data_IF_206689888680
#
_entry.id   IF_206689888680
#
_cell.length_a   1.000
_cell.length_b   1.000
_cell.length_c   1.000
_cell.angle_alpha   90.00
_cell.angle_beta   90.00
_cell.angle_gamma   90.00
#
_symmetry.space_group_name_H-M   'P 1'
#
loop_
_entity.id
_entity.type
_entity.pdbx_description
1 polymer ?
#
# COMPACT_ATOMS: atom_id res chain seq x y z
N UNK A 1 16.26 -37.09 24.31
CA UNK A 1 16.96 -36.77 22.76
C UNK A 1 16.23 -35.60 22.39
N UNK A 2 17.29 -34.56 22.87
CA UNK A 2 17.02 -33.40 22.06
C UNK A 2 17.72 -33.26 20.67
N UNK A 3 16.15 -33.25 19.87
CA UNK A 3 16.60 -33.37 18.02
C UNK A 3 17.51 -31.83 17.96
N UNK A 4 18.12 -32.09 18.00
CA UNK A 4 19.28 -30.56 16.98
C UNK A 4 18.88 -31.19 15.71
N UNK A 5 18.22 -29.66 15.81
CA UNK A 5 17.45 -29.18 14.23
C UNK A 5 18.88 -28.38 13.85
N UNK A 6 19.20 -28.95 12.42
CA UNK A 6 20.51 -28.81 11.99
C UNK A 6 20.41 -27.20 11.85
N UNK A 7 20.74 -26.46 12.32
CA UNK A 7 20.85 -24.64 11.57
C UNK A 7 21.51 -24.78 10.11
N UNK A 8 22.48 -25.85 9.38
CA UNK A 8 22.71 -25.50 8.35
C UNK A 8 22.01 -25.96 7.25
N UNK A 9 20.32 -26.12 7.06
CA UNK A 9 19.49 -26.85 6.25
C UNK A 9 18.16 -25.09 5.85
N UNK A 10 18.63 -24.20 6.75
CA UNK A 10 18.24 -23.22 7.03
C UNK A 10 18.66 -22.39 5.76
N UNK A 11 19.93 -22.54 5.42
CA UNK A 11 20.38 -21.93 4.73
C UNK A 11 20.41 -22.00 2.96
N UNK A 12 20.28 -23.31 2.87
CA UNK A 12 19.85 -23.95 1.59
C UNK A 12 18.17 -23.15 1.05
N UNK A 13 17.84 -22.37 1.53
CA UNK A 13 16.42 -21.94 1.02
C UNK A 13 16.16 -20.19 1.19
N UNK A 14 17.33 -19.68 1.34
CA UNK A 14 17.68 -18.61 2.02
C UNK A 14 17.83 -17.30 0.63
N UNK A 15 17.46 -16.10 0.51
CA UNK A 15 17.73 -15.35 -0.80
C UNK A 15 18.35 -14.27 -0.28
N UNK A 16 19.23 -13.38 -0.56
CA UNK A 16 20.17 -12.11 -0.56
C UNK A 16 19.05 -11.31 -0.96
N UNK A 17 19.06 -10.18 -0.56
CA UNK A 17 18.51 -8.70 -0.89
C UNK A 17 18.95 -8.47 -2.15
N UNK A 18 19.43 -8.95 -2.71
CA UNK A 18 19.67 -8.56 -4.56
C UNK A 18 18.68 -9.68 -4.94
N UNK A 19 18.89 -10.93 -4.77
CA UNK A 19 17.88 -11.67 -5.19
C UNK A 19 16.37 -11.61 -5.00
N UNK A 20 15.53 -10.81 -3.53
CA UNK A 20 14.51 -10.59 -3.81
C UNK A 20 13.91 -9.65 -4.35
N UNK A 21 14.80 -8.37 -3.89
CA UNK A 21 15.16 -7.38 -5.49
C UNK A 21 14.68 -7.44 -6.70
N UNK A 22 15.40 -8.50 -6.94
CA UNK A 22 14.78 -9.44 -8.47
C UNK A 22 13.87 -9.62 -8.62
N UNK A 23 13.72 -10.62 -7.61
CA UNK A 23 12.02 -11.52 -8.22
C UNK A 23 11.10 -10.80 -7.81
N UNK A 24 11.14 -9.36 -6.30
CA UNK A 24 10.29 -8.83 -6.11
C UNK A 24 10.08 -7.65 -7.11
N UNK A 25 10.62 -6.96 -7.78
CA UNK A 25 10.62 -6.01 -8.55
C UNK A 25 10.75 -4.73 -7.97
N UNK A 26 11.03 -4.40 -6.19
CA UNK A 26 11.21 -3.53 -5.73
C UNK A 26 13.20 -3.35 -5.87
N UNK A 27 12.78 -2.49 -5.18
CA UNK A 27 14.74 -1.79 -5.20
C UNK A 27 14.86 -2.07 -3.79
N UNK A 28 16.35 -2.70 -3.70
CA UNK A 28 16.75 -2.66 -1.77
C UNK A 28 16.28 -1.86 -1.23
N UNK A 29 16.52 -0.55 -1.44
CA UNK A 29 16.25 1.09 -0.43
C UNK A 29 14.86 0.69 -0.30
N UNK A 30 14.08 0.13 -0.54
CA UNK A 30 12.49 -0.45 -0.35
C UNK A 30 12.03 -0.79 0.44
N UNK A 31 13.29 -2.44 0.02
CA UNK A 31 12.97 -3.72 0.98
C UNK A 31 13.69 -3.29 2.42
N UNK A 32 14.47 -2.61 2.62
CA UNK A 32 15.15 -2.07 3.54
C UNK A 32 14.52 -1.05 4.67
N UNK A 33 13.58 -0.08 4.00
CA UNK A 33 12.64 0.47 4.42
C UNK A 33 11.40 -0.66 5.27
N UNK A 34 11.11 -1.63 4.32
CA UNK A 34 10.33 -2.56 4.97
C UNK A 34 10.73 -3.12 5.99
N UNK A 35 11.87 -3.75 6.27
CA UNK A 35 12.46 -3.91 7.17
C UNK A 35 12.11 -3.04 8.44
N UNK A 36 12.87 -2.12 8.32
CA UNK A 36 12.75 -1.00 9.46
C UNK A 36 11.55 -0.68 9.98
N UNK A 37 10.45 -0.92 9.06
CA UNK A 37 9.09 -0.48 9.66
C UNK A 37 8.42 -1.91 10.32
N UNK A 38 9.32 -3.10 10.01
CA UNK A 38 8.83 -4.20 10.78
C UNK A 38 8.06 -5.13 9.43
N UNK A 39 7.86 -4.49 8.45
CA UNK A 39 6.76 -5.29 7.30
C UNK A 39 7.48 -6.80 7.14
N UNK A 40 8.72 -6.62 7.05
CA UNK A 40 9.88 -7.74 6.61
C UNK A 40 10.73 -8.17 7.66
N UNK A 41 11.52 -8.60 7.70
CA UNK A 41 12.59 -9.36 8.45
C UNK A 41 13.92 -10.39 7.98
N UNK A 42 15.12 -9.92 7.69
CA UNK A 42 15.85 -10.61 7.41
C UNK A 42 16.18 -12.10 8.37
N UNK A 43 16.37 -13.14 8.04
CA UNK A 43 16.94 -14.41 8.84
C UNK A 43 17.95 -13.87 9.69
N UNK A 44 18.92 -13.01 9.32
CA UNK A 44 20.34 -12.67 9.63
C UNK A 44 21.06 -12.13 8.17
N UNK A 45 22.18 -12.18 8.20
CA UNK A 45 23.45 -11.69 7.44
C UNK A 45 24.33 -13.01 7.10
N UNK A 46 24.62 -13.15 5.56
CA UNK A 46 26.01 -13.43 4.87
C UNK A 46 27.11 -12.62 4.67
N UNK A 47 27.95 -12.11 5.54
CA UNK A 47 28.83 -11.41 5.35
C UNK A 47 27.95 -9.75 5.70
N UNK A 48 28.31 -9.00 4.81
CA UNK A 48 27.68 -7.69 4.44
C UNK A 48 26.25 -7.61 4.08
N UNK A 49 25.41 -9.12 3.39
CA UNK A 49 24.38 -9.30 2.84
C UNK A 49 23.22 -9.54 4.00
N UNK A 50 22.23 -9.19 3.52
CA UNK A 50 20.84 -9.60 4.50
C UNK A 50 20.23 -10.95 4.07
N UNK A 51 20.18 -11.64 4.62
CA UNK A 51 19.34 -12.64 4.34
C UNK A 51 17.64 -13.02 4.14
N UNK A 52 17.08 -13.56 3.28
CA UNK A 52 15.95 -13.84 3.79
C UNK A 52 14.96 -15.01 3.50
N UNK A 53 14.11 -15.38 4.25
CA UNK A 53 13.55 -16.73 3.78
C UNK A 53 12.33 -16.46 2.80
N UNK A 54 12.39 -17.61 1.95
CA UNK A 54 11.38 -17.62 0.79
C UNK A 54 9.97 -17.20 1.18
N UNK A 55 9.30 -16.81 2.13
CA UNK A 55 8.18 -16.01 1.90
C UNK A 55 8.11 -15.23 2.48
N UNK A 56 9.03 -14.08 2.18
CA UNK A 56 9.15 -12.80 1.97
C UNK A 56 8.69 -12.71 0.66
N UNK A 57 8.93 -13.08 -0.22
CA UNK A 57 8.05 -12.92 -1.51
C UNK A 57 6.25 -13.08 -1.58
N UNK A 58 6.00 -13.57 -0.35
CA UNK A 58 4.33 -13.67 -0.24
C UNK A 58 3.58 -12.22 0.44
N UNK A 59 5.11 -11.93 1.74
CA UNK A 59 4.81 -11.02 2.86
C UNK A 59 5.12 -9.62 1.56
N UNK A 60 5.63 -9.55 0.62
CA UNK A 60 5.86 -8.40 -0.38
C UNK A 60 4.42 -8.43 -1.92
N UNK A 61 4.34 -9.70 -1.91
CA UNK A 61 3.05 -9.57 -2.63
C UNK A 61 1.92 -8.59 -1.88
N UNK A 62 1.40 -9.24 -0.88
CA UNK A 62 0.58 -8.76 -0.03
C UNK A 62 0.64 -7.43 0.39
N UNK A 63 1.64 -6.85 0.76
CA UNK A 63 1.94 -5.75 1.29
C UNK A 63 1.38 -4.61 -0.52
N UNK A 64 1.86 -4.94 -1.50
CA UNK A 64 1.96 -4.10 -2.66
C UNK A 64 0.78 -4.68 -3.04
N UNK A 65 0.03 -5.67 -3.08
CA UNK A 65 -1.84 -5.95 -2.98
C UNK A 65 -2.48 -4.72 -1.88
N UNK A 66 -1.90 -5.05 -0.80
CA UNK A 66 -2.87 -3.47 0.27
C UNK A 66 -2.33 -2.28 -0.19
N UNK A 67 -1.63 -2.09 -0.82
CA UNK A 67 -0.48 -0.75 -1.00
C UNK A 67 -1.74 -0.40 -2.07
N UNK A 68 -1.97 -1.66 -3.17
CA UNK A 68 -3.01 -0.85 -4.46
C UNK A 68 -4.56 -0.70 -3.85
N UNK A 69 -4.82 -1.56 -3.26
CA UNK A 69 -6.29 -1.53 -2.50
C UNK A 69 -6.14 -0.15 -1.36
N UNK A 70 -5.26 1.23 -1.45
CA UNK A 70 -5.56 1.92 -0.69
C UNK A 70 -5.01 2.08 0.53
N UNK A 71 -4.40 1.03 1.16
CA UNK A 71 -4.37 0.86 2.55
C UNK A 71 -2.63 1.09 2.64
N UNK A 72 -2.26 1.90 3.79
CA UNK A 72 -1.55 2.20 4.52
C UNK A 72 -0.53 1.09 5.31
N UNK A 73 0.81 1.65 5.15
CA UNK A 73 2.00 0.77 5.52
C UNK A 73 1.49 0.28 6.89
N UNK A 74 1.11 1.04 7.37
CA UNK A 74 1.00 0.57 9.34
C UNK A 74 -0.83 -0.06 9.08
N UNK A 75 -1.83 0.36 8.45
CA UNK A 75 -2.99 -0.75 7.89
C UNK A 75 -2.21 -1.98 7.44
N UNK A 76 -1.48 -2.21 6.85
CA UNK A 76 -0.72 -3.26 6.12
C UNK A 76 -0.58 -3.89 7.37
N UNK A 77 0.59 -3.45 8.14
CA UNK A 77 1.57 -4.13 9.20
C UNK A 77 0.22 -4.77 10.04
N UNK A 78 -0.83 -4.38 10.18
CA UNK A 78 -1.63 -5.14 11.17
C UNK A 78 -2.68 -6.29 10.49
N UNK A 79 -1.96 -6.60 8.85
CA UNK A 79 -2.60 -7.76 8.15
C UNK A 79 -1.34 -8.89 8.72
N UNK A 80 -0.71 -8.61 9.53
CA UNK A 80 -0.03 -9.99 9.57
C UNK A 80 0.56 -9.80 11.40
N UNK A 81 0.45 -11.33 11.78
CA UNK A 81 0.45 -12.08 13.12
C UNK A 81 1.89 -11.95 13.67
N UNK A 82 2.00 -11.93 14.88
CA UNK A 82 3.71 -11.64 15.48
C UNK A 82 4.91 -12.89 14.66
N UNK A 83 4.18 -13.88 14.26
CA UNK A 83 5.13 -14.75 13.38
C UNK A 83 5.19 -14.28 11.77
N UNK A 84 4.90 -13.38 11.67
CA UNK A 84 4.66 -12.29 10.01
C UNK A 84 3.42 -13.27 8.88
N UNK A 85 3.11 -13.81 9.66
CA UNK A 85 1.71 -14.87 9.00
C UNK A 85 0.38 -13.36 8.41
N UNK A 86 -0.19 -13.57 7.05
CA UNK A 86 -1.12 -13.18 6.71
C UNK A 86 -2.03 -13.47 8.45
N UNK A 87 -2.53 -12.67 8.43
CA UNK A 87 -3.96 -12.73 9.35
C UNK A 87 -5.04 -11.17 9.71
N UNK A 88 -5.47 -11.14 8.27
CA UNK A 88 -6.40 -10.46 7.90
C UNK A 88 -7.72 -10.22 8.12
N UNK A 89 -7.97 -9.20 9.19
CA UNK A 89 -9.34 -8.97 9.72
C UNK A 89 -10.42 -8.54 8.44
N UNK A 90 -11.44 -9.57 8.52
CA UNK A 90 -12.48 -8.99 7.39
C UNK A 90 -13.13 -8.11 7.21
N UNK A 91 -13.35 -7.34 8.77
CA UNK A 91 -13.94 -6.20 9.13
C UNK A 91 -13.14 -5.05 8.43
N UNK A 92 -11.73 -5.15 8.26
CA UNK A 92 -11.21 -4.16 7.90
C UNK A 92 -11.31 -3.98 6.39
N UNK A 93 -11.06 -5.44 5.64
CA UNK A 93 -11.34 -5.51 4.37
C UNK A 93 -12.73 -4.89 3.61
N UNK A 94 -13.98 -4.96 4.28
CA UNK A 94 -15.40 -4.39 3.90
C UNK A 94 -15.16 -3.10 4.22
N UNK A 95 -14.65 -2.46 5.56
CA UNK A 95 -14.40 -0.78 5.65
C UNK A 95 -13.31 -0.36 4.79
N UNK A 96 -12.72 -0.76 3.88
CA UNK A 96 -11.76 -0.24 3.06
C UNK A 96 -12.94 -0.33 1.83
N UNK A 97 -13.64 -1.37 1.33
CA UNK A 97 -14.18 -1.94 -0.16
C UNK A 97 -14.99 -0.21 0.35
N UNK A 98 -16.16 -0.25 1.58
CA UNK A 98 -16.58 1.33 1.50
C UNK A 98 -16.32 2.28 1.12
N UNK A 99 -15.10 2.43 1.92
CA UNK A 99 -14.03 3.98 1.64
C UNK A 99 -13.74 4.26 0.46
N UNK A 100 -13.86 2.95 -0.36
CA UNK A 100 -13.37 2.75 -2.11
C UNK A 100 -14.58 3.11 -2.33
N UNK A 101 -15.70 2.74 -2.37
CA UNK A 101 -17.32 3.27 -2.60
C UNK A 101 -17.09 4.80 -2.82
N UNK A 102 -17.18 5.19 -1.32
CA UNK A 102 -17.17 6.61 -1.28
C UNK A 102 -16.20 7.86 -2.09
N UNK A 103 -14.85 6.89 -2.12
CA UNK A 103 -14.03 7.64 -3.08
C UNK A 103 -14.56 7.67 -4.85
N UNK A 104 -14.73 6.60 -5.20
CA UNK A 104 -15.62 5.95 -6.74
C UNK A 104 -16.73 7.63 -6.61
N UNK A 105 -17.39 7.73 -5.79
CA UNK A 105 -18.96 8.49 -5.48
C UNK A 105 -18.61 9.62 -6.08
N UNK A 106 -17.28 10.46 -5.34
CA UNK A 106 -16.81 11.70 -5.28
C UNK A 106 -15.91 11.75 -6.68
N UNK A 107 -14.87 10.78 -6.78
CA UNK A 107 -14.63 11.09 -8.48
C UNK A 107 -15.49 10.96 -9.66
N UNK A 108 -16.65 10.43 -9.43
CA UNK A 108 -17.67 10.56 -10.23
C UNK A 108 -18.24 11.80 -10.41
N UNK A 109 -18.84 12.29 -8.97
CA UNK A 109 -19.02 13.53 -8.78
C UNK A 109 -18.34 15.20 -9.19
N UNK A 110 -16.91 14.71 -9.32
CA UNK A 110 -15.75 15.37 -9.99
C UNK A 110 -15.34 15.56 -11.24
N UNK A 111 -15.59 14.38 -11.96
CA UNK A 111 -15.35 14.06 -13.41
C UNK A 111 -16.53 14.54 -14.28
N UNK A 112 -18.02 14.82 -13.63
CA UNK A 112 -18.98 15.42 -14.42
C UNK A 112 -19.13 16.68 -14.50
N UNK A 113 -18.40 17.97 -13.17
CA UNK A 113 -18.42 18.76 -12.93
C UNK A 113 -17.06 19.49 -13.66
N UNK A 114 -15.87 18.61 -13.90
CA UNK A 114 -15.21 19.01 -14.65
C UNK A 114 -15.41 18.99 -16.25
N UNK A 115 -16.54 17.86 -16.67
CA UNK A 115 -16.95 18.07 -18.41
C UNK A 115 -17.97 18.97 -18.11
N UNK A 116 -18.67 19.72 -17.10
CA UNK A 116 -19.57 20.73 -17.19
C UNK A 116 -18.30 21.90 -17.40
N UNK A 117 -17.50 22.02 -17.16
CA UNK A 117 -16.73 23.68 -17.00
C UNK A 117 -16.10 23.12 -18.59
N UNK A 118 -15.80 22.12 -18.65
CA UNK A 118 -15.25 21.98 -20.54
C UNK A 118 -16.32 22.50 -21.58
N UNK A 119 -17.42 22.34 -21.10
CA UNK A 119 -18.48 22.55 -22.29
C UNK A 119 -19.61 23.91 -22.15
N UNK A 120 -18.81 24.34 -20.49
CA UNK A 120 -19.50 25.61 -20.15
C UNK A 120 -19.55 26.77 -21.10
N UNK A 121 -20.60 27.51 -21.80
CA UNK A 121 -20.89 28.65 -22.67
C UNK A 121 -20.54 29.82 -21.78
N UNK A 122 -20.12 29.89 -20.86
CA UNK A 122 -19.38 31.25 -20.01
C UNK A 122 -18.12 31.54 -20.26
N UNK A 123 -17.95 33.10 -20.59
CA UNK A 123 -16.94 33.97 -21.21
C UNK A 123 -15.49 33.40 -20.49
N UNK A 124 -16.24 32.92 -18.76
CA UNK A 124 -14.67 32.56 -17.84
C UNK A 124 -15.23 31.40 -17.32
N UNK A 125 -14.53 30.32 -16.45
CA UNK A 125 -14.95 29.71 -16.13
C UNK A 125 -14.78 29.89 -14.41
N UNK A 126 -14.48 31.33 -14.06
CA UNK A 126 -15.05 32.70 -12.89
C UNK A 126 -16.50 32.82 -12.97
N UNK A 127 -16.53 32.77 -14.17
CA UNK A 127 -18.15 33.16 -14.31
C UNK A 127 -19.37 32.26 -14.38
N UNK A 128 -19.01 31.01 -14.03
CA UNK A 128 -19.70 29.83 -14.42
C UNK A 128 -20.03 29.69 -13.08
N UNK A 129 -21.27 29.35 -12.43
CA UNK A 129 -22.04 29.55 -11.42
C UNK A 129 -21.60 27.43 -10.66
N UNK A 130 -21.34 26.64 -11.70
CA UNK A 130 -21.63 25.72 -11.58
C UNK A 130 -19.84 25.55 -10.43
N UNK A 131 -19.15 26.13 -11.69
CA UNK A 131 -17.40 26.07 -11.01
C UNK A 131 -17.32 27.13 -9.87
N UNK A 132 -18.01 27.97 -9.82
CA UNK A 132 -17.60 28.93 -8.01
C UNK A 132 -18.47 27.91 -6.89
N UNK A 133 -19.59 27.22 -7.06
CA UNK A 133 -19.81 26.28 -6.30
C UNK A 133 -18.87 25.53 -6.01
N UNK A 134 -18.44 24.99 -6.77
CA UNK A 134 -16.97 24.04 -6.82
C UNK A 134 -15.78 24.76 -6.00
N UNK A 135 -15.33 25.52 -6.38
CA UNK A 135 -14.37 26.96 -5.60
C UNK A 135 -14.87 26.84 -3.62
N UNK A 136 -15.77 27.47 -3.81
CA UNK A 136 -16.51 27.49 -2.48
C UNK A 136 -16.44 25.91 -1.41
N UNK A 137 -16.94 25.19 -1.98
CA UNK A 137 -16.95 23.98 -1.42
C UNK A 137 -15.03 23.15 -1.28
N UNK A 138 -14.30 23.39 -2.08
CA UNK A 138 -13.08 23.28 -2.41
C UNK A 138 -12.12 24.42 -1.10
N UNK A 139 -13.00 26.05 -0.57
CA UNK A 139 -12.08 26.22 0.00
C UNK A 139 -12.84 26.09 1.49
N UNK A 140 -13.69 26.03 1.61
CA UNK A 140 -14.52 25.10 2.53
C UNK A 140 -13.80 23.49 3.47
N UNK A 141 -13.07 22.59 2.63
CA UNK A 141 -12.59 21.63 2.79
C UNK A 141 -13.36 20.39 2.90
N UNK A 142 -14.89 20.85 2.19
CA UNK A 142 -15.84 19.64 2.02
C UNK A 142 -15.39 18.63 0.55
N UNK A 143 -14.03 19.12 -0.09
CA UNK A 143 -13.75 18.23 -1.43
C UNK A 143 -13.01 17.01 -1.09
N UNK A 144 -12.68 16.88 0.61
CA UNK A 144 -11.97 15.64 0.81
C UNK A 144 -10.78 15.88 0.67
N UNK A 145 -9.90 16.50 1.16
CA UNK A 145 -8.12 15.83 1.33
C UNK A 145 -8.02 14.40 0.49
N UNK A 146 -7.56 14.50 -0.55
CA UNK A 146 -6.69 12.99 -0.37
C UNK A 146 -6.06 12.25 0.94
N UNK A 147 -6.35 11.56 1.61
CA UNK A 147 -4.96 10.65 2.46
C UNK A 147 -4.12 10.49 1.77
#
# INVERSE_FOLDING_TARGET
>A
MQTQVDLRSRHFFSMDISEVSKRSGLAASTLRYYEERGLIASMGRQGLRRLFAPEVLEQLALISLGQAAGFSLDEIAQMFSADRRPSIDRKMLASKADQIDAMITRMHAMSDSLRHAANCPAPNHLACPSFQRLLKAAAAGTLGKPR
#
